data_IF_719814849371
#
_entry.id   IF_719814849371
#
_cell.length_a   1.000
_cell.length_b   1.000
_cell.length_c   1.000
_cell.angle_alpha   90.00
_cell.angle_beta   90.00
_cell.angle_gamma   90.00
#
_symmetry.space_group_name_H-M   'P 1'
#
loop_
_entity.id
_entity.type
_entity.pdbx_description
1 polymer ?
#
# COMPACT_ATOMS: atom_id res chain seq x y z
N UNK A 1 7.93 -11.93 -1.82
CA UNK A 1 6.40 -10.85 -1.87
C UNK A 1 6.16 -11.72 -0.51
N UNK A 2 5.54 -12.90 -1.17
CA UNK A 2 4.84 -13.86 0.14
C UNK A 2 5.29 -13.55 1.33
N UNK A 3 7.01 -14.07 2.00
CA UNK A 3 7.36 -13.78 2.79
C UNK A 3 7.23 -12.86 3.71
N UNK A 4 6.92 -11.63 3.50
CA UNK A 4 6.71 -10.55 4.01
C UNK A 4 5.04 -10.14 4.41
N UNK A 5 4.50 -10.36 3.21
CA UNK A 5 2.67 -10.38 3.38
C UNK A 5 2.31 -11.12 3.85
N UNK A 6 2.49 -12.55 4.13
CA UNK A 6 2.03 -13.20 5.69
C UNK A 6 1.96 -13.29 6.45
N UNK A 7 3.25 -13.42 6.76
CA UNK A 7 3.52 -13.00 8.18
C UNK A 7 3.18 -11.99 8.52
N UNK A 8 3.10 -10.36 8.43
CA UNK A 8 2.66 -9.22 8.53
C UNK A 8 1.02 -9.19 8.62
N UNK A 9 0.56 -10.06 7.73
CA UNK A 9 -0.62 -9.92 7.81
C UNK A 9 -1.25 -10.32 8.90
N UNK A 10 -1.05 -12.32 9.21
CA UNK A 10 -1.00 -12.23 10.41
C UNK A 10 -0.80 -11.80 11.73
N UNK A 11 0.17 -10.80 11.96
CA UNK A 11 0.15 -10.14 13.23
C UNK A 11 -0.58 -9.07 13.20
N UNK A 12 -0.82 -8.05 12.09
CA UNK A 12 -1.97 -7.05 11.79
C UNK A 12 -3.17 -7.48 12.15
N UNK A 13 -3.78 -8.73 11.78
CA UNK A 13 -4.85 -8.83 11.85
C UNK A 13 -4.80 -9.21 13.66
N UNK A 14 -4.15 -10.35 14.33
CA UNK A 14 -4.21 -10.94 15.32
C UNK A 14 -4.54 -9.27 16.24
N UNK A 15 -3.93 -8.47 15.95
CA UNK A 15 -3.33 -7.27 17.07
C UNK A 15 -4.56 -6.00 16.48
N UNK A 16 -4.91 -5.90 15.97
CA UNK A 16 -6.18 -5.82 15.13
C UNK A 16 -5.15 -3.82 14.74
N UNK A 17 -4.97 -3.86 13.81
CA UNK A 17 -4.16 -2.14 14.15
C UNK A 17 -4.46 -2.05 12.13
N UNK A 18 -5.46 -2.94 11.64
CA UNK A 18 -5.59 -2.52 10.49
C UNK A 18 -5.87 -3.37 9.40
N UNK A 19 -5.38 -2.54 8.02
CA UNK A 19 -5.37 -3.75 6.92
C UNK A 19 -4.30 -4.04 6.04
N UNK A 20 -3.58 -5.09 5.63
CA UNK A 20 -2.69 -5.11 4.74
C UNK A 20 -3.30 -5.57 3.14
N UNK A 21 -2.76 -5.22 2.60
CA UNK A 21 -3.64 -5.07 0.75
C UNK A 21 -1.74 -5.70 0.22
N UNK A 22 -1.75 -6.74 -0.47
CA UNK A 22 -0.50 -7.12 -1.43
C UNK A 22 -1.19 -7.33 -2.84
N UNK A 23 -0.30 -6.65 -3.21
CA UNK A 23 -0.80 -6.30 -5.17
C UNK A 23 -1.66 -5.60 -5.30
N UNK A 24 -2.20 -5.29 -6.15
CA UNK A 24 -2.79 -4.13 -7.30
C UNK A 24 -3.79 -3.52 -6.09
N UNK A 25 -3.81 -3.23 -4.89
CA UNK A 25 -4.77 -2.47 -4.89
C UNK A 25 -4.04 -0.83 -4.85
N UNK A 26 -4.71 0.25 -5.47
CA UNK A 26 -4.61 0.97 -6.22
C UNK A 26 -5.11 2.28 -5.13
N UNK A 27 -3.93 3.26 -4.57
CA UNK A 27 -4.49 4.47 -4.10
C UNK A 27 -4.26 5.97 -4.49
N UNK A 28 -5.06 6.65 -4.72
CA UNK A 28 -5.33 7.83 -5.35
C UNK A 28 -5.32 8.57 -4.34
N UNK A 29 -3.50 9.50 -4.58
CA UNK A 29 -2.85 10.75 -4.12
C UNK A 29 -3.55 11.57 -4.36
N UNK A 30 -3.97 12.24 -5.76
CA UNK A 30 -4.56 13.61 -6.12
C UNK A 30 -5.74 13.03 -6.92
N UNK A 31 -6.71 13.93 -6.85
CA UNK A 31 -7.89 14.00 -7.88
C UNK A 31 -7.51 15.08 -8.57
N UNK A 32 -7.86 15.02 -9.87
CA UNK A 32 -7.97 16.46 -10.73
C UNK A 32 -6.35 17.04 -11.37
N UNK A 33 -5.59 16.41 -12.07
CA UNK A 33 -5.49 14.97 -12.25
C UNK A 33 -5.47 13.57 -11.70
N UNK A 34 -5.86 12.82 -11.69
CA UNK A 34 -5.96 11.41 -11.00
C UNK A 34 -4.38 10.73 -10.90
N UNK A 35 -4.02 10.92 -9.90
CA UNK A 35 -2.62 10.45 -9.33
C UNK A 35 -2.49 8.98 -8.55
N UNK A 36 -2.35 7.72 -9.42
CA UNK A 36 -2.71 6.59 -8.71
C UNK A 36 -1.31 5.57 -8.59
N UNK A 37 -1.26 5.14 -7.09
CA UNK A 37 -0.24 4.52 -6.99
C UNK A 37 -0.50 3.19 -6.06
N UNK A 38 -0.10 1.82 -6.68
CA UNK A 38 -0.49 0.56 -6.22
C UNK A 38 0.97 -0.05 -6.01
N UNK A 39 1.11 0.20 -4.25
CA UNK A 39 2.71 -0.49 -4.03
C UNK A 39 2.72 -2.30 -3.86
N UNK A 40 3.37 -2.41 -4.24
CA UNK A 40 3.67 -4.09 -4.14
C UNK A 40 3.40 -4.48 -2.65
N UNK A 41 3.30 -3.49 -1.40
CA UNK A 41 2.77 -4.10 -0.31
C UNK A 41 2.21 -2.78 0.49
N UNK A 42 0.99 -2.37 0.98
CA UNK A 42 0.29 -1.19 1.89
C UNK A 42 -0.58 -2.05 3.13
N UNK A 43 -0.23 -0.74 3.86
CA UNK A 43 -0.74 -0.91 5.27
C UNK A 43 -1.38 0.06 5.23
N UNK A 44 -2.69 0.19 6.18
CA UNK A 44 -3.55 1.32 6.06
C UNK A 44 -3.89 1.31 7.71
N UNK A 45 -4.20 1.80 8.58
CA UNK A 45 -4.37 2.00 10.24
C UNK A 45 -5.91 1.50 10.05
N UNK A 46 -6.39 1.09 11.31
CA UNK A 46 -7.88 0.48 11.15
C UNK A 46 -8.54 1.74 11.64
N UNK A 47 -8.02 2.90 12.04
CA UNK A 47 -8.86 4.19 12.45
C UNK A 47 -8.98 5.09 11.05
N UNK A 48 -8.48 4.50 10.27
CA UNK A 48 -8.66 5.60 8.58
C UNK A 48 -9.70 4.31 8.04
N UNK A 49 -9.39 3.45 8.32
CA UNK A 49 -10.76 1.88 7.64
C UNK A 49 -12.15 2.51 8.26
N UNK A 50 -11.64 3.36 9.46
CA UNK A 50 -13.62 3.24 9.64
C UNK A 50 -14.08 4.43 9.53
N UNK A 51 -13.30 5.91 8.89
CA UNK A 51 -13.43 6.99 8.61
C UNK A 51 -13.29 6.91 7.03
N UNK A 52 -13.10 5.86 6.25
CA UNK A 52 -12.75 5.71 4.79
C UNK A 52 -13.55 4.35 4.26
N UNK A 53 -14.66 4.44 3.57
CA UNK A 53 -15.05 3.61 2.51
C UNK A 53 -15.25 3.51 1.27
N UNK A 54 -13.70 2.60 1.09
CA UNK A 54 -13.39 2.83 -0.43
C UNK A 54 -14.46 1.50 -1.23
N UNK A 55 -14.79 2.17 -2.49
CA UNK A 55 -15.28 1.20 -3.47
C UNK A 55 -14.62 1.52 -4.81
N UNK A 56 -13.55 0.35 -5.20
CA UNK A 56 -12.26 0.62 -6.37
C UNK A 56 -11.51 0.90 -5.34
N UNK A 57 -10.16 2.14 -6.12
CA UNK A 57 -8.80 2.55 -5.34
C UNK A 57 -8.67 3.17 -4.12
N UNK A 58 -8.13 3.09 -3.09
CA UNK A 58 -8.39 3.94 -1.80
C UNK A 58 -8.15 5.11 -2.22
N UNK A 59 -8.85 6.18 -1.32
CA UNK A 59 -8.60 7.46 -1.35
C UNK A 59 -7.42 8.22 -0.54
N UNK A 60 -6.40 8.53 -0.84
CA UNK A 60 -5.37 9.22 -0.30
C UNK A 60 -4.22 8.26 0.08
N UNK A 61 -2.94 8.56 0.68
CA UNK A 61 -1.75 8.01 0.84
C UNK A 61 -2.45 6.16 1.75
N UNK A 62 -1.49 5.26 1.70
CA UNK A 62 -1.34 4.32 2.46
C UNK A 62 -0.64 4.80 3.78
N UNK A 63 -0.49 3.82 5.17
CA UNK A 63 0.01 4.59 5.81
C UNK A 63 1.52 4.24 6.05
N UNK A 64 1.79 2.74 5.36
CA UNK A 64 3.25 2.14 5.06
C UNK A 64 2.68 1.77 3.44
N UNK A 65 3.93 1.71 3.06
CA UNK A 65 3.98 1.17 1.13
C UNK A 65 5.25 0.66 1.10
N UNK A 66 5.54 -0.39 0.66
CA UNK A 66 6.55 -1.25 0.58
C UNK A 66 6.71 -1.60 -1.09
N UNK A 67 7.66 -1.56 -1.87
CA UNK A 67 8.24 -1.54 -2.93
C UNK A 67 9.24 -2.74 -2.64
N UNK A 68 9.52 -3.79 -3.51
CA UNK A 68 9.98 -4.87 -3.82
C UNK A 68 10.91 -5.12 -5.14
N UNK A 69 11.98 -4.59 -4.78
CA UNK A 69 13.14 -4.47 -6.25
C UNK A 69 13.24 -5.97 -6.79
N UNK A 70 12.78 -6.21 -8.06
CA UNK A 70 13.68 -7.26 -8.55
C UNK A 70 14.49 -7.48 -9.00
N UNK A 71 15.44 -8.50 -9.02
CA UNK A 71 16.67 -8.72 -9.79
C UNK A 71 16.53 -8.17 -11.66
N UNK A 72 16.68 -7.07 -11.98
CA UNK A 72 16.47 -6.50 -13.16
C UNK A 72 15.88 -5.13 -13.21
N UNK A 73 15.63 -4.62 -11.81
CA UNK A 73 14.76 -3.37 -11.49
C UNK A 73 15.32 -2.44 -11.81
N UNK A 74 15.95 -1.05 -11.74
CA UNK A 74 16.96 -0.17 -11.41
C UNK A 74 16.77 0.34 -10.71
N UNK A 75 17.66 0.66 -9.65
CA UNK A 75 17.45 1.52 -8.72
C UNK A 75 16.29 2.86 -8.46
N UNK A 76 16.67 3.83 -10.10
CA UNK A 76 15.90 4.79 -10.33
C UNK A 76 14.38 4.46 -10.38
N UNK A 77 13.95 3.68 -10.73
CA UNK A 77 12.65 2.99 -10.43
C UNK A 77 12.18 3.01 -9.28
N UNK A 78 12.63 2.36 -8.55
CA UNK A 78 11.79 2.07 -7.11
C UNK A 78 11.61 3.40 -6.33
N UNK A 79 12.89 4.68 -6.62
CA UNK A 79 12.84 5.66 -5.76
C UNK A 79 11.67 6.65 -6.30
N UNK A 80 11.53 6.44 -7.46
CA UNK A 80 10.37 7.80 -8.27
C UNK A 80 9.21 6.77 -7.69
N UNK A 81 8.58 5.62 -7.16
CA UNK A 81 8.02 5.17 -6.45
C UNK A 81 7.25 4.99 -4.86
N UNK A 82 8.41 5.70 -4.17
CA UNK A 82 8.45 5.85 -2.88
C UNK A 82 8.37 7.25 -2.54
N UNK A 83 9.05 8.26 -3.06
CA UNK A 83 9.07 9.61 -3.15
C UNK A 83 8.08 10.29 -3.61
N UNK A 84 6.84 10.31 -3.56
CA UNK A 84 5.05 10.84 -4.01
C UNK A 84 3.89 10.06 -3.12
#
# INVERSE_FOLDING_TARGET
MMNIAIPSGAFIKQQKLGAIYAAETGFVLERDPDTVRAPDIAFVKQERLEHVKAKGFFPGTPDIAVEVISPGDSYIDAEEKVAT
#
